data_IF_547131828314
#
_entry.id   IF_547131828314
#
_cell.length_a   1.000
_cell.length_b   1.000
_cell.length_c   1.000
_cell.angle_alpha   90.00
_cell.angle_beta   90.00
_cell.angle_gamma   90.00
#
_symmetry.space_group_name_H-M   'P 1'
#
loop_
_entity.id
_entity.type
_entity.pdbx_description
1 polymer ?
#
# COMPACT_ATOMS: atom_id res chain seq x y z
N UNK A 1 -15.92 -10.31 -33.17
CA UNK A 1 -15.43 -10.25 -32.59
C UNK A 1 -15.20 -9.89 -31.58
N UNK A 2 -15.23 -8.92 -31.46
CA UNK A 2 -15.39 -9.21 -30.30
C UNK A 2 -14.49 -9.31 -29.71
N UNK A 3 -14.53 -8.80 -29.94
CA UNK A 3 -13.87 -8.39 -29.15
C UNK A 3 -13.61 -8.66 -27.85
N UNK A 4 -13.34 -8.91 -27.41
CA UNK A 4 -13.51 -8.96 -26.31
C UNK A 4 -12.47 -8.34 -25.27
N UNK A 5 -12.55 -7.36 -24.89
CA UNK A 5 -11.94 -6.90 -24.25
C UNK A 5 -11.59 -7.14 -22.95
N UNK A 6 -10.81 -7.74 -22.87
CA UNK A 6 -10.23 -7.78 -21.84
C UNK A 6 -10.80 -6.68 -21.19
N UNK A 7 -11.65 -6.50 -19.98
CA UNK A 7 -11.56 -5.17 -19.08
C UNK A 7 -10.41 -4.60 -19.86
N UNK A 8 -11.30 -4.26 -20.64
CA UNK A 8 -10.19 -2.90 -21.49
C UNK A 8 -8.70 -2.45 -21.00
N UNK A 9 -8.34 -2.39 -21.98
CA UNK A 9 -6.91 -1.65 -22.02
C UNK A 9 -7.73 -0.47 -21.14
N UNK A 10 -8.71 0.10 -21.24
CA UNK A 10 -8.81 1.43 -20.93
C UNK A 10 -9.21 1.67 -19.23
N UNK A 11 -9.97 0.00 -19.25
CA UNK A 11 -9.94 -0.21 -17.57
C UNK A 11 -9.02 -0.35 -16.79
N UNK A 12 -7.87 -0.95 -17.45
CA UNK A 12 -6.24 -1.26 -16.97
C UNK A 12 -5.49 0.20 -16.79
N UNK A 13 -5.64 0.86 -17.68
CA UNK A 13 -5.10 2.03 -17.55
C UNK A 13 -5.76 3.35 -16.26
N UNK A 14 -7.22 3.29 -16.42
CA UNK A 14 -7.71 3.95 -15.28
C UNK A 14 -7.48 3.10 -14.27
N UNK A 15 -7.20 2.21 -13.67
CA UNK A 15 -6.93 1.32 -12.31
C UNK A 15 -5.59 1.78 -12.03
N UNK A 16 -4.40 1.67 -12.93
CA UNK A 16 -3.37 1.65 -13.04
C UNK A 16 -2.99 3.49 -12.17
N UNK A 17 -3.68 4.31 -13.53
CA UNK A 17 -3.56 5.45 -12.77
C UNK A 17 -4.07 5.73 -11.05
N UNK A 18 -5.16 5.19 -10.53
CA UNK A 18 -5.87 5.39 -9.43
C UNK A 18 -4.68 4.76 -8.64
N UNK A 19 -4.34 3.77 -8.72
CA UNK A 19 -2.97 2.74 -7.70
C UNK A 19 -1.66 4.06 -7.62
N UNK A 20 -1.48 4.75 -8.87
CA UNK A 20 -0.54 5.61 -9.16
C UNK A 20 -0.66 6.85 -8.26
N UNK A 21 -1.67 6.74 -8.46
CA UNK A 21 -1.93 8.25 -7.33
C UNK A 21 -2.16 8.20 -6.23
N UNK A 22 -2.73 6.34 -5.45
CA UNK A 22 -2.56 6.08 -4.42
C UNK A 22 -1.14 6.27 -3.71
N UNK A 23 0.13 5.67 -4.72
CA UNK A 23 1.20 5.35 -3.66
C UNK A 23 1.78 6.22 -4.15
N UNK A 24 1.55 7.60 -4.93
CA UNK A 24 2.45 8.58 -4.79
C UNK A 24 1.84 9.55 -3.74
N UNK A 25 0.68 9.70 -3.57
CA UNK A 25 0.19 10.53 -2.18
C UNK A 25 0.85 10.32 -0.85
N UNK A 26 0.61 8.60 -0.74
CA UNK A 26 1.32 7.74 0.09
C UNK A 26 2.86 8.68 0.54
N UNK A 27 3.67 8.82 -0.47
CA UNK A 27 5.06 9.15 -0.46
C UNK A 27 5.36 10.48 -0.23
N UNK A 28 3.86 11.54 -0.67
CA UNK A 28 4.58 12.98 -0.14
C UNK A 28 3.25 13.37 0.77
N UNK A 29 3.03 12.23 1.77
CA UNK A 29 1.88 12.46 3.27
C UNK A 29 0.69 13.07 3.02
N UNK A 30 0.14 13.42 1.71
CA UNK A 30 -0.84 13.63 1.05
C UNK A 30 -2.15 12.65 1.10
N UNK A 31 -2.55 12.53 2.93
CA UNK A 31 -3.38 11.36 3.02
C UNK A 31 -4.57 11.48 2.37
N UNK A 32 -4.85 12.37 2.66
CA UNK A 32 -6.44 12.91 1.81
C UNK A 32 -7.20 12.47 0.59
N UNK A 33 -6.13 12.58 -0.08
CA UNK A 33 -5.62 12.40 -1.50
C UNK A 33 -5.81 10.47 -1.62
N UNK A 34 -4.89 10.37 -0.82
CA UNK A 34 -4.75 8.58 -1.05
C UNK A 34 -6.12 8.21 -0.82
N UNK A 35 -6.92 9.08 0.84
CA UNK A 35 -8.06 8.19 0.47
C UNK A 35 -9.15 8.30 -0.52
N UNK A 36 -9.18 9.59 -0.69
CA UNK A 36 -9.96 9.47 -1.96
C UNK A 36 -10.00 8.60 -3.23
N UNK A 37 -8.42 7.76 -2.98
CA UNK A 37 -8.36 6.39 -4.05
C UNK A 37 -9.68 5.63 -3.90
N UNK A 38 -9.90 5.77 -2.84
CA UNK A 38 -10.91 3.99 -2.28
C UNK A 38 -12.06 4.37 -2.92
N UNK A 39 -12.80 3.02 -3.06
CA UNK A 39 -14.52 3.59 -2.99
C UNK A 39 -14.85 3.16 -1.69
N UNK A 40 -14.21 1.98 -0.57
CA UNK A 40 -14.34 1.91 0.52
C UNK A 40 -12.84 1.71 1.01
N UNK A 41 -11.95 2.49 1.97
CA UNK A 41 -10.94 2.25 2.59
C UNK A 41 -10.97 1.19 3.29
N UNK A 42 -10.09 0.44 2.85
CA UNK A 42 -9.77 -0.62 3.72
C UNK A 42 -8.15 -1.36 3.37
N UNK A 43 -7.21 -1.43 4.56
CA UNK A 43 -5.88 -2.29 4.47
C UNK A 43 -5.95 -3.31 5.15
N UNK A 44 -5.44 -4.17 4.89
CA UNK A 44 -5.33 -5.86 5.15
C UNK A 44 -3.83 -5.80 5.29
N UNK A 45 -3.40 -5.80 6.52
CA UNK A 45 -1.64 -6.76 6.67
C UNK A 45 -1.17 -7.13 6.75
N UNK A 46 -0.90 -8.46 6.17
CA UNK A 46 -1.22 -9.99 6.25
C UNK A 46 -0.10 -10.50 7.20
N UNK A 47 1.02 -9.95 7.17
CA UNK A 47 2.26 -10.31 8.19
C UNK A 47 2.21 -10.17 9.55
N UNK A 48 0.77 -8.72 9.92
CA UNK A 48 0.65 -9.02 11.19
C UNK A 48 -0.74 -8.98 11.61
N UNK A 49 -1.63 -9.57 10.43
CA UNK A 49 -3.22 -10.63 10.70
C UNK A 49 -3.82 -8.92 11.58
N UNK A 50 -3.42 -7.65 10.97
CA UNK A 50 -4.05 -6.20 11.24
C UNK A 50 -4.68 -5.90 10.34
N UNK A 51 -6.19 -5.30 10.69
CA UNK A 51 -7.22 -4.91 9.62
C UNK A 51 -7.38 -3.82 9.97
N UNK A 52 -7.47 -2.38 9.06
CA UNK A 52 -7.77 -0.98 9.24
C UNK A 52 -9.29 -0.58 8.00
N UNK A 53 -10.19 -0.94 9.06
CA UNK A 53 -11.53 -0.73 7.78
C UNK A 53 -12.32 0.28 8.31
N UNK A 54 -12.30 1.38 7.04
CA UNK A 54 -13.27 2.07 7.02
C UNK A 54 -12.10 3.69 7.70
N UNK A 55 -12.86 4.89 6.69
CA UNK A 55 -11.67 6.25 7.14
C UNK A 55 -11.21 6.28 8.20
N UNK A 56 -11.51 6.08 9.20
CA UNK A 56 -10.76 6.41 10.67
C UNK A 56 -10.20 5.33 11.21
N UNK A 57 -10.59 4.35 11.03
CA UNK A 57 -8.96 3.02 11.11
C UNK A 57 -7.93 3.49 10.29
N UNK A 58 -8.21 3.35 8.94
CA UNK A 58 -7.22 3.66 7.82
C UNK A 58 -6.40 4.92 8.14
N UNK A 59 -7.01 6.14 8.34
CA UNK A 59 -6.35 7.42 8.79
C UNK A 59 -5.66 7.00 10.57
N UNK A 60 -5.92 6.24 11.45
CA UNK A 60 -5.15 5.76 12.17
C UNK A 60 -3.96 4.68 11.79
N UNK A 61 -3.96 3.78 11.05
CA UNK A 61 -2.88 3.32 9.97
C UNK A 61 -2.25 4.15 9.79
N UNK A 62 -1.68 5.10 8.63
CA UNK A 62 -1.44 6.37 8.22
C UNK A 62 -0.71 7.06 9.69
N UNK A 63 -1.46 7.50 10.64
CA UNK A 63 -0.79 8.18 11.73
C UNK A 63 0.42 7.04 12.44
N UNK A 64 -0.12 5.81 12.69
CA UNK A 64 1.00 5.19 13.53
C UNK A 64 1.89 4.58 12.28
N UNK A 65 2.06 4.68 11.13
CA UNK A 65 3.07 3.98 10.70
C UNK A 65 4.03 5.13 10.24
N UNK A 66 3.43 6.42 9.82
CA UNK A 66 4.27 7.40 10.09
C UNK A 66 4.67 7.76 11.22
N UNK A 67 4.65 7.76 12.42
CA UNK A 67 4.74 8.17 13.35
C UNK A 67 6.18 7.52 13.75
N UNK A 68 6.39 5.69 13.60
CA UNK A 68 7.53 5.31 13.44
C UNK A 68 8.45 5.42 12.62
N UNK A 69 7.56 5.35 11.41
CA UNK A 69 8.95 5.63 9.89
C UNK A 69 8.37 6.85 9.31
N UNK A 70 8.74 8.21 10.09
CA UNK A 70 8.40 9.63 9.35
C UNK A 70 8.51 9.90 8.25
N UNK A 71 9.84 9.62 7.38
CA UNK A 71 10.25 8.98 5.74
C UNK A 71 9.59 7.77 5.17
N UNK A 72 8.93 7.47 5.74
CA UNK A 72 8.22 6.05 4.86
C UNK A 72 7.83 6.48 3.43
N UNK A 73 8.36 5.52 2.70
CA UNK A 73 8.11 5.42 1.30
C UNK A 73 7.87 4.57 0.39
N UNK A 74 7.64 4.10 -0.65
CA UNK A 74 7.61 3.44 -1.72
C UNK A 74 7.84 3.29 -2.87
N UNK A 75 9.34 2.60 -3.57
CA UNK A 75 9.16 2.56 -5.37
C UNK A 75 8.60 1.58 -6.15
N UNK A 76 8.28 2.06 -6.65
CA UNK A 76 7.08 1.21 -7.79
C UNK A 76 8.57 0.00 -8.29
N UNK A 77 8.04 -0.81 -8.46
CA UNK A 77 9.09 -1.60 -9.64
C UNK A 77 8.09 -2.33 -10.76
N UNK A 78 6.90 -3.09 -10.47
CA UNK A 78 6.03 -3.53 -11.44
C UNK A 78 4.65 -3.75 -11.06
N UNK A 79 3.74 -3.22 -11.79
CA UNK A 79 2.50 -3.79 -12.02
C UNK A 79 2.14 -4.72 -12.73
N UNK A 80 1.32 -5.94 -12.24
CA UNK A 80 0.36 -7.14 -12.73
C UNK A 80 -1.09 -6.37 -12.12
N UNK A 81 -2.24 -7.31 -13.54
CA UNK A 81 -3.12 -7.34 -13.75
C UNK A 81 -3.93 -8.55 -13.60
N UNK A 82 -4.93 -8.73 -12.66
CA UNK A 82 -5.60 -9.33 -12.43
C UNK A 82 -7.09 -8.66 -13.59
N UNK A 83 -8.37 -9.63 -13.30
CA UNK A 83 -9.58 -9.13 -13.58
C UNK A 83 -10.08 -8.55 -12.59
N UNK A 84 -10.01 -8.29 -11.23
CA UNK A 84 -10.12 -7.58 -10.74
C UNK A 84 -9.31 -6.86 -9.68
N UNK A 85 -8.26 -6.76 -10.13
CA UNK A 85 -6.95 -6.28 -8.67
C UNK A 85 -5.67 -6.09 -10.14
N UNK A 86 -5.45 -4.92 -9.15
CA UNK A 86 -3.77 -4.63 -9.96
C UNK A 86 -2.74 -5.11 -8.67
N UNK A 87 -1.69 -5.85 -9.09
CA UNK A 87 -0.94 -6.29 -8.10
C UNK A 87 0.26 -5.45 -8.13
N UNK A 88 0.84 -4.81 -7.25
CA UNK A 88 2.22 -3.98 -7.19
C UNK A 88 3.10 -4.78 -6.50
N UNK A 89 4.52 -4.75 -7.31
CA UNK A 89 6.02 -5.37 -6.73
C UNK A 89 6.49 -3.60 -6.51
N UNK A 90 7.17 -3.72 -5.08
CA UNK A 90 7.43 -2.08 -5.00
C UNK A 90 8.08 -2.27 -3.81
N UNK A 91 9.69 -1.50 -3.45
CA UNK A 91 10.36 -1.50 -2.42
C UNK A 91 9.67 -0.25 -1.53
N UNK A 92 9.51 -0.89 0.02
CA UNK A 92 9.17 0.14 0.74
C UNK A 92 10.17 -0.20 1.92
N UNK A 93 10.40 1.07 2.32
CA UNK A 93 11.79 1.77 3.04
C UNK A 93 11.05 2.63 3.94
N UNK A 94 12.06 3.01 4.77
CA UNK A 94 11.85 3.93 6.10
C UNK A 94 12.84 4.07 7.07
N UNK A 95 12.89 4.99 7.73
CA UNK A 95 13.93 5.05 8.99
C UNK A 95 13.01 4.90 9.93
N UNK A 96 13.55 3.98 11.32
CA UNK A 96 12.60 3.83 12.45
C UNK A 96 13.21 4.85 13.66
N UNK A 97 12.00 5.61 12.97
CA UNK A 97 12.87 7.30 14.34
C UNK A 97 11.51 7.25 15.17
N UNK A 98 10.56 6.32 15.53
CA UNK A 98 9.32 6.19 16.45
C UNK A 98 9.26 4.98 17.18
N UNK A 99 8.42 5.03 17.99
CA UNK A 99 8.24 3.45 18.49
C UNK A 99 7.74 2.76 17.70
N UNK A 100 8.10 1.57 17.39
CA UNK A 100 7.32 0.53 16.47
C UNK A 100 7.02 -1.07 17.22
N UNK A 101 5.17 -1.19 17.64
CA UNK A 101 4.67 -2.09 18.32
C UNK A 101 5.80 -2.23 19.75
N UNK A 102 6.37 -1.18 20.62
CA UNK A 102 7.26 -1.26 21.71
C UNK A 102 8.51 -1.59 21.46
N UNK A 103 8.82 -1.32 20.23
CA UNK A 103 10.34 -1.10 20.60
C UNK A 103 10.67 0.65 19.82
N UNK A 104 11.48 0.56 20.88
CA UNK A 104 12.03 1.95 21.09
C UNK A 104 12.64 2.44 19.51
N UNK A 105 13.03 3.55 18.85
CA UNK A 105 13.36 3.92 17.52
C UNK A 105 14.76 3.61 17.80
N UNK A 106 15.29 3.06 16.81
CA UNK A 106 16.90 2.58 17.09
C UNK A 106 17.59 3.56 15.77
N UNK A 107 17.01 4.02 15.03
CA UNK A 107 17.28 5.48 13.95
C UNK A 107 18.03 4.36 12.70
N UNK A 108 18.04 2.91 12.45
CA UNK A 108 18.41 2.36 11.04
C UNK A 108 16.89 2.54 10.18
N UNK A 109 17.74 2.33 9.50
CA UNK A 109 16.64 2.33 7.88
C UNK A 109 16.43 0.67 7.52
N UNK A 110 15.22 0.83 6.86
CA UNK A 110 15.43 -0.63 6.06
C UNK A 110 14.52 -0.58 4.64
N UNK A 111 14.86 -1.72 4.15
CA UNK A 111 14.23 -1.80 2.31
C UNK A 111 14.40 -3.14 2.39
N UNK A 112 12.08 -2.94 2.17
CA UNK A 112 11.88 -4.19 1.67
C UNK A 112 11.22 -4.69 0.90
N UNK A 113 11.22 -5.73 -0.22
CA UNK A 113 10.59 -5.87 -1.22
C UNK A 113 8.95 -6.45 -0.56
N UNK A 114 8.36 -5.74 -1.56
CA UNK A 114 6.93 -5.70 -0.68
C UNK A 114 5.71 -5.82 -1.96
N UNK A 115 4.80 -6.61 -1.88
CA UNK A 115 3.73 -6.83 -2.55
C UNK A 115 2.24 -6.45 -2.04
N UNK A 116 1.31 -5.48 -2.99
CA UNK A 116 0.12 -5.33 -2.30
C UNK A 116 -0.80 -5.56 -3.73
N UNK A 117 -1.55 -5.99 -2.98
CA UNK A 117 -3.04 -6.36 -4.19
C UNK A 117 -3.97 -5.29 -3.56
N UNK A 118 -4.40 -4.22 -4.71
CA UNK A 118 -5.10 -3.59 -4.89
C UNK A 118 -6.87 -3.87 -5.24
N UNK A 119 -7.41 -4.44 -4.81
CA UNK A 119 -8.72 -4.88 -5.45
C UNK A 119 -9.90 -3.83 -5.50
N UNK A 120 -10.76 -3.97 -6.71
CA UNK A 120 -11.59 -3.33 -7.43
C UNK A 120 -12.27 -4.08 -7.49
N UNK A 121 -13.92 -3.51 -7.58
CA UNK A 121 -15.27 -4.06 -7.66
C UNK A 121 -15.28 -4.59 -9.59
N UNK A 122 -15.90 -5.28 -9.75
CA UNK A 122 -16.52 -5.67 -11.51
C UNK A 122 -16.59 -4.52 -12.10
N UNK A 123 -15.34 -4.12 -13.16
CA UNK A 123 -15.36 -2.82 -13.52
C UNK A 123 -15.33 -1.70 -13.18
N UNK A 124 -14.75 -1.80 -11.92
CA UNK A 124 -14.58 -0.75 -10.82
C UNK A 124 -13.42 -0.16 -10.55
N UNK A 125 -13.50 1.35 -10.78
CA UNK A 125 -11.96 2.07 -10.87
C UNK A 125 -11.55 2.94 -9.52
N UNK A 126 -11.97 2.22 -8.00
CA UNK A 126 -12.07 2.71 -6.76
C UNK A 126 -11.70 1.66 -6.36
N UNK A 127 -10.50 1.86 -5.20
CA UNK A 127 -10.21 0.39 -4.72
C UNK A 127 -11.06 0.39 -3.35
N UNK A 128 -10.71 -1.33 -3.19
CA UNK A 128 -11.99 -1.29 -1.87
C UNK A 128 -11.30 -1.95 -0.98
N UNK A 129 -9.97 -2.60 -1.21
CA UNK A 129 -9.00 -2.77 -0.37
C UNK A 129 -7.55 -2.88 -1.17
N UNK A 130 -6.37 -2.54 -0.03
CA UNK A 130 -5.25 -2.84 -0.57
C UNK A 130 -4.80 -3.87 0.66
N UNK A 131 -4.27 -5.13 0.21
CA UNK A 131 -3.69 -6.34 0.80
C UNK A 131 -2.30 -5.81 0.82
N UNK A 132 -1.67 -6.34 1.74
CA UNK A 132 0.08 -5.73 1.99
C UNK A 132 0.38 -7.11 2.14
N UNK A 133 1.64 -7.21 1.26
CA UNK A 133 2.47 -8.75 1.62
C UNK A 133 3.76 -8.23 1.91
N UNK A 134 4.53 -8.59 3.56
CA UNK A 134 6.04 -8.12 3.29
C UNK A 134 6.52 -9.06 4.10
N UNK A 135 8.10 -9.11 4.42
CA UNK A 135 8.56 -10.13 5.14
C UNK A 135 8.92 -9.06 6.65
N UNK A 136 8.78 -9.40 7.76
CA UNK A 136 8.57 -8.89 8.97
C UNK A 136 10.00 -9.28 9.52
N UNK A 137 9.87 -10.53 9.24
CA UNK A 137 11.45 -10.81 9.52
C UNK A 137 12.67 -9.88 8.90
N UNK A 138 12.57 -9.59 7.54
CA UNK A 138 13.49 -9.12 6.74
C UNK A 138 13.64 -7.38 7.81
N UNK A 139 12.62 -7.14 7.87
CA UNK A 139 12.45 -5.53 8.31
C UNK A 139 13.09 -5.36 9.47
N UNK A 140 12.40 -6.39 10.77
CA UNK A 140 13.11 -6.72 11.89
C UNK A 140 14.81 -6.55 12.03
N UNK A 141 15.07 -7.23 10.71
CA UNK A 141 16.55 -7.56 11.27
C UNK A 141 17.23 -6.51 10.90
N UNK A 142 16.95 -5.70 9.83
CA UNK A 142 17.49 -4.38 9.69
C UNK A 142 17.71 -3.42 10.75
N UNK A 143 16.56 -3.55 11.63
CA UNK A 143 16.37 -2.80 12.66
C UNK A 143 17.13 -2.77 13.65
N UNK A 144 17.99 -4.34 13.71
CA UNK A 144 18.41 -4.73 15.14
C UNK A 144 19.76 -4.75 14.77
N UNK A 145 20.04 -4.72 13.28
CA UNK A 145 21.08 -5.09 13.37
C UNK A 145 22.37 -4.12 13.26
#
# INVERSE_FOLDING_TARGET
>A
MYAHEMPGDSLRARREAVVREHMESENRHEFDVTMSTFDHPRYEIVPTGDVYDGEEEVARYFAETRAAFPDQRNELIKMHHADDAVIVEFDLKGTHEGTLRGIPPTGKSFTCRTLAIFEFEPAGEGIVCERVYFDAATILAQLSG
#
